data_IF_536178371915
#
_entry.id   IF_536178371915
#
_cell.length_a   1.000
_cell.length_b   1.000
_cell.length_c   1.000
_cell.angle_alpha   90.00
_cell.angle_beta   90.00
_cell.angle_gamma   90.00
#
_symmetry.space_group_name_H-M   'P 1'
#
loop_
_entity.id
_entity.type
_entity.pdbx_description
1 polymer ?
#
# COMPACT_ATOMS: atom_id res chain seq x y z
N UNK A 1 6.48 -15.04 -32.52
CA UNK A 1 5.63 -14.10 -32.89
C UNK A 1 6.98 -13.16 -33.67
N UNK A 2 6.43 -12.51 -34.66
CA UNK A 2 7.61 -11.59 -34.74
C UNK A 2 7.89 -10.22 -33.83
N UNK A 3 8.92 -9.93 -33.46
CA UNK A 3 9.20 -8.69 -32.53
C UNK A 3 8.46 -7.82 -32.75
N UNK A 4 7.81 -7.10 -33.87
CA UNK A 4 7.19 -6.27 -34.09
C UNK A 4 5.41 -6.48 -33.74
N UNK A 5 4.84 -7.79 -33.67
CA UNK A 5 3.62 -8.56 -32.84
C UNK A 5 3.28 -8.34 -31.48
N UNK A 6 4.96 -8.09 -30.67
CA UNK A 6 4.93 -8.24 -29.47
C UNK A 6 4.96 -7.21 -29.11
N UNK A 7 5.53 -6.04 -29.61
CA UNK A 7 5.78 -4.05 -29.21
C UNK A 7 4.16 -4.28 -29.29
N UNK A 8 3.75 -4.40 -30.45
CA UNK A 8 1.75 -3.87 -30.61
C UNK A 8 1.47 -4.47 -29.95
N UNK A 9 1.32 -5.52 -29.45
CA UNK A 9 0.31 -5.99 -27.96
C UNK A 9 0.94 -5.26 -26.76
N UNK A 10 1.75 -5.17 -26.31
CA UNK A 10 2.20 -4.44 -25.18
C UNK A 10 1.87 -3.04 -25.18
N UNK A 11 2.03 -2.55 -26.22
CA UNK A 11 1.49 -1.18 -26.12
C UNK A 11 -0.28 -1.14 -26.25
N UNK A 12 -1.24 -2.10 -26.89
CA UNK A 12 -2.32 -2.15 -26.58
C UNK A 12 -2.69 -2.75 -25.09
N UNK A 13 -2.03 -3.58 -24.53
CA UNK A 13 -1.95 -3.77 -23.15
C UNK A 13 -2.00 -2.28 -22.32
N UNK A 14 -1.17 -1.28 -22.66
CA UNK A 14 -0.86 -0.32 -21.74
C UNK A 14 -1.64 0.32 -21.78
N UNK A 15 -2.17 0.51 -23.12
CA UNK A 15 -3.66 1.69 -23.56
C UNK A 15 -4.85 1.64 -22.89
N UNK A 16 -5.15 0.30 -22.80
CA UNK A 16 -6.52 -0.27 -22.10
C UNK A 16 -5.73 0.15 -20.43
N UNK A 17 -4.81 -0.31 -19.99
CA UNK A 17 -4.59 -0.29 -18.38
C UNK A 17 -4.82 1.39 -18.11
N UNK A 18 -4.12 2.51 -19.15
CA UNK A 18 -4.21 3.88 -18.71
C UNK A 18 -5.72 3.69 -18.88
N UNK A 19 -6.61 3.31 -19.87
CA UNK A 19 -8.26 3.66 -19.99
C UNK A 19 -8.66 3.17 -18.91
N UNK A 20 -8.62 2.08 -18.03
CA UNK A 20 -8.77 1.58 -16.48
C UNK A 20 -8.37 2.59 -15.71
N UNK A 21 -7.74 2.94 -15.75
CA UNK A 21 -6.99 3.99 -14.46
C UNK A 21 -8.04 5.18 -14.61
N UNK A 22 -8.27 6.08 -15.64
CA UNK A 22 -8.55 6.89 -15.98
C UNK A 22 -10.27 7.04 -15.37
N UNK A 23 -10.90 5.96 -15.71
CA UNK A 23 -12.23 5.68 -15.70
C UNK A 23 -12.83 5.15 -14.65
N UNK A 24 -12.75 3.73 -14.51
CA UNK A 24 -13.06 2.65 -13.63
C UNK A 24 -12.33 2.69 -12.39
N UNK A 25 -11.10 2.88 -11.92
CA UNK A 25 -10.22 2.85 -11.01
C UNK A 25 -9.90 4.06 -10.50
N UNK A 26 -10.11 5.62 -10.98
CA UNK A 26 -9.89 6.69 -10.42
C UNK A 26 -10.89 6.55 -9.30
N UNK A 27 -9.64 7.07 -8.21
CA UNK A 27 -9.96 7.62 -6.70
C UNK A 27 -10.05 9.19 -6.27
N UNK A 28 -11.24 9.38 -6.03
CA UNK A 28 -11.11 10.94 -5.59
C UNK A 28 -10.72 11.21 -4.20
N UNK A 29 -10.27 12.75 -3.59
CA UNK A 29 -9.60 12.95 -2.77
C UNK A 29 -10.76 12.90 -1.43
N UNK A 30 -11.51 11.74 -0.68
CA UNK A 30 -12.40 11.33 -0.33
C UNK A 30 -12.19 11.96 1.51
N UNK A 31 -10.74 12.21 2.02
CA UNK A 31 -10.98 13.25 2.84
C UNK A 31 -10.79 14.50 2.99
N UNK A 32 -10.06 14.98 2.05
CA UNK A 32 -10.43 16.73 1.49
C UNK A 32 -11.71 17.44 1.03
N UNK A 33 -12.22 16.46 0.59
CA UNK A 33 -13.48 17.13 0.13
C UNK A 33 -14.17 16.79 0.87
N UNK A 34 -14.86 16.51 2.58
CA UNK A 34 -15.13 16.74 3.60
C UNK A 34 -14.65 18.29 4.05
N UNK A 35 -14.12 19.11 3.93
CA UNK A 35 -13.40 19.89 4.30
C UNK A 35 -14.63 21.31 4.02
N UNK A 36 -15.12 21.30 2.74
CA UNK A 36 -16.01 22.42 2.32
C UNK A 36 -17.56 21.89 1.77
N UNK A 37 -18.53 21.54 2.14
CA UNK A 37 -19.87 21.79 2.16
C UNK A 37 -20.19 23.17 3.10
N UNK A 38 -19.56 24.16 2.67
CA UNK A 38 -20.23 25.48 2.97
C UNK A 38 -20.31 26.10 1.67
N UNK A 39 -21.64 25.81 0.97
CA UNK A 39 -22.07 26.66 -0.01
C UNK A 39 -22.23 28.30 0.20
N UNK A 40 -21.60 28.91 0.14
CA UNK A 40 -21.48 30.54 -0.02
C UNK A 40 -23.20 30.47 -0.61
N UNK A 41 -24.37 31.04 -0.34
CA UNK A 41 -25.31 31.01 -1.24
C UNK A 41 -25.43 32.46 -1.76
N UNK A 42 -25.42 31.70 -3.01
CA UNK A 42 -25.04 32.92 -4.44
C UNK A 42 -26.46 33.68 -4.41
N UNK A 43 -27.20 33.72 -3.84
CA UNK A 43 -28.45 34.18 -3.84
C UNK A 43 -29.27 33.91 -2.26
N UNK A 44 -30.35 35.40 -2.18
CA UNK A 44 -30.99 35.22 -0.65
C UNK A 44 -32.47 34.57 -0.52
N UNK A 45 -32.21 33.65 -2.37
CA UNK A 45 -33.64 32.70 -2.12
C UNK A 45 -32.79 31.35 -1.66
N UNK A 46 -31.31 30.98 -2.16
CA UNK A 46 -30.64 29.94 -1.91
C UNK A 46 -30.40 29.71 -0.05
N UNK A 47 -30.46 31.00 0.77
CA UNK A 47 -30.73 30.54 1.90
C UNK A 47 -31.81 30.86 2.80
N UNK A 48 -32.84 30.78 1.79
CA UNK A 48 -33.99 30.77 2.53
C UNK A 48 -34.27 29.07 2.45
N UNK A 49 -34.08 28.53 1.06
CA UNK A 49 -34.36 26.91 0.90
C UNK A 49 -33.62 26.47 1.59
N UNK A 50 -32.35 26.88 1.96
CA UNK A 50 -31.52 25.83 3.31
C UNK A 50 -31.79 26.08 4.97
N UNK A 51 -32.24 27.14 5.35
CA UNK A 51 -33.23 26.90 6.77
C UNK A 51 -33.89 25.94 7.04
N UNK A 52 -34.24 25.64 5.96
CA UNK A 52 -35.93 24.44 5.93
C UNK A 52 -35.45 23.15 5.69
N UNK A 53 -34.09 22.94 5.29
CA UNK A 53 -33.28 21.52 5.33
C UNK A 53 -32.00 21.13 6.34
N UNK A 54 -32.00 21.66 7.33
CA UNK A 54 -31.32 21.74 7.96
C UNK A 54 -31.05 20.82 9.18
N UNK A 55 -31.80 19.40 8.58
CA UNK A 55 -31.64 18.49 9.90
C UNK A 55 -31.14 17.29 9.09
N UNK A 56 -30.43 17.65 8.13
CA UNK A 56 -29.22 16.59 7.66
C UNK A 56 -27.74 16.38 8.15
N UNK A 57 -27.63 16.79 9.19
CA UNK A 57 -26.06 16.92 9.91
C UNK A 57 -25.14 15.77 9.74
N UNK A 58 -24.53 16.57 8.12
CA UNK A 58 -23.34 15.65 7.38
C UNK A 58 -22.46 16.67 8.26
N UNK A 59 -21.72 15.72 9.38
CA UNK A 59 -20.43 16.02 10.16
C UNK A 59 -19.49 17.02 9.34
N UNK A 60 -19.46 18.31 9.31
CA UNK A 60 -17.98 18.83 8.84
C UNK A 60 -16.64 18.04 9.61
N UNK A 61 -15.79 17.39 8.79
CA UNK A 61 -14.31 16.80 9.40
C UNK A 61 -13.21 18.20 9.93
N UNK A 62 -12.83 18.43 10.49
CA UNK A 62 -11.91 18.89 10.69
C UNK A 62 -10.17 18.94 10.23
N UNK A 63 -9.49 19.96 10.41
CA UNK A 63 -8.40 19.62 9.70
C UNK A 63 -7.55 18.34 10.55
N UNK A 64 -7.23 18.15 11.72
CA UNK A 64 -7.53 17.58 12.76
C UNK A 64 -7.81 15.95 12.74
N UNK A 65 -8.89 15.82 12.06
CA UNK A 65 -10.09 14.91 12.08
C UNK A 65 -8.87 14.03 10.59
N UNK A 66 -8.79 14.76 9.84
CA UNK A 66 -8.11 14.35 8.55
C UNK A 66 -6.94 14.27 8.63
N UNK A 67 -6.01 14.80 9.54
CA UNK A 67 -4.36 13.92 10.03
C UNK A 67 -4.78 12.47 10.37
N UNK A 68 -5.74 12.77 11.44
CA UNK A 68 -6.00 11.29 11.97
C UNK A 68 -6.60 10.15 11.12
N UNK A 69 -7.42 10.39 10.12
CA UNK A 69 -7.37 9.53 8.89
C UNK A 69 -6.43 8.99 8.31
N UNK A 70 -5.70 10.07 7.80
CA UNK A 70 -4.13 9.49 7.15
C UNK A 70 -3.11 9.19 7.74
N UNK A 71 -3.32 9.16 9.20
CA UNK A 71 -2.20 8.41 10.04
C UNK A 71 -2.70 6.84 10.02
N UNK A 72 -4.50 7.22 10.40
CA UNK A 72 -4.81 5.66 10.61
C UNK A 72 -4.89 4.51 8.90
N UNK A 73 -4.80 5.22 8.03
CA UNK A 73 -4.64 5.05 6.49
C UNK A 73 -3.30 4.37 6.90
N UNK A 74 -2.15 5.08 6.91
CA UNK A 74 -1.03 4.58 7.08
C UNK A 74 -0.30 3.44 7.78
N UNK A 75 -0.92 4.16 8.73
CA UNK A 75 -0.59 2.45 9.56
C UNK A 75 -1.16 1.01 8.98
N UNK A 76 -2.16 1.07 8.91
CA UNK A 76 -3.20 0.15 8.22
C UNK A 76 -2.40 -0.12 6.99
N UNK A 77 -1.91 0.35 6.31
CA UNK A 77 -1.38 0.42 5.05
C UNK A 77 -0.17 -1.15 5.29
N UNK A 78 0.82 -0.02 6.28
CA UNK A 78 1.81 -0.79 7.04
C UNK A 78 1.72 -2.34 7.52
N UNK A 79 0.32 -2.12 8.30
CA UNK A 79 0.02 -3.68 8.60
C UNK A 79 -0.32 -4.35 7.77
N UNK A 80 -0.77 -4.30 6.61
CA UNK A 80 -1.46 -4.82 5.47
C UNK A 80 0.35 -5.65 4.86
N UNK A 81 1.30 -5.02 5.16
CA UNK A 81 2.57 -5.31 4.42
C UNK A 81 3.31 -5.99 5.06
N UNK A 82 3.28 -5.87 6.54
CA UNK A 82 3.44 -6.80 7.40
C UNK A 82 3.04 -8.33 7.48
N UNK A 83 1.85 -8.21 7.49
CA UNK A 83 0.93 -9.07 7.10
C UNK A 83 1.32 -10.22 6.27
N UNK A 84 1.23 -9.44 4.62
CA UNK A 84 1.73 -10.03 3.75
C UNK A 84 2.96 -10.59 3.64
N UNK A 85 4.29 -9.97 4.24
CA UNK A 85 5.59 -10.73 4.59
C UNK A 85 5.34 -12.11 5.38
N UNK A 86 4.58 -11.85 6.11
CA UNK A 86 4.52 -13.13 7.25
C UNK A 86 3.70 -14.12 6.97
N UNK A 87 2.65 -14.14 5.88
CA UNK A 87 2.10 -15.22 4.88
C UNK A 87 2.87 -15.19 3.54
N UNK A 88 4.88 -14.51 3.47
CA UNK A 88 5.00 -14.50 2.24
C UNK A 88 4.15 -14.62 1.00
N UNK A 89 3.01 -13.84 0.82
CA UNK A 89 2.72 -13.41 -0.33
C UNK A 89 3.12 -12.01 -1.33
N UNK A 90 2.17 -11.69 -2.17
CA UNK A 90 2.77 -10.29 -2.65
C UNK A 90 2.78 -9.04 -2.14
N UNK A 91 3.74 -8.19 -2.02
CA UNK A 91 3.06 -6.76 -1.26
C UNK A 91 2.53 -6.35 -2.62
N UNK A 92 2.80 -6.49 -3.73
CA UNK A 92 1.69 -5.72 -5.30
C UNK A 92 0.33 -5.63 -4.61
N UNK A 93 -0.13 -7.11 -3.86
CA UNK A 93 -1.77 -7.38 -3.79
C UNK A 93 -2.55 -6.46 -2.65
N UNK A 94 -0.82 -5.71 -1.38
CA UNK A 94 -1.30 -4.58 -0.52
C UNK A 94 -2.00 -3.10 -1.75
N UNK A 95 -1.53 -3.07 -2.91
CA UNK A 95 -1.34 -1.83 -3.76
C UNK A 95 -2.60 -1.75 -4.27
N UNK A 96 -3.56 -3.38 -4.50
CA UNK A 96 -4.57 -3.53 -4.77
C UNK A 96 -5.19 -3.62 -3.72
N UNK A 97 -5.27 -4.30 -2.61
CA UNK A 97 -6.30 -4.20 -1.25
C UNK A 97 -6.31 -2.40 -1.05
N UNK A 98 -5.14 -1.17 -1.25
CA UNK A 98 -5.36 -0.18 -0.94
C UNK A 98 -6.47 0.92 -1.68
N UNK A 99 -5.94 0.14 -2.96
CA UNK A 99 -7.15 1.03 -3.73
C UNK A 99 -8.63 0.29 -3.25
N UNK A 100 -8.42 -0.50 -3.11
CA UNK A 100 -10.40 -0.89 -2.90
C UNK A 100 -10.64 -0.61 -1.82
N UNK A 101 -10.09 -0.19 -0.77
CA UNK A 101 -10.42 0.65 0.44
C UNK A 101 -10.42 2.19 0.12
N UNK A 102 -9.33 2.63 -0.37
CA UNK A 102 -9.50 3.87 -0.56
C UNK A 102 -10.66 4.13 -1.92
N UNK A 103 -10.98 3.98 -2.95
CA UNK A 103 -11.89 3.83 -3.60
C UNK A 103 -13.61 3.54 -3.47
N UNK A 104 -13.02 2.48 -2.07
CA UNK A 104 -14.59 2.50 -1.51
C UNK A 104 -15.08 4.05 -0.04
N UNK A 105 -13.98 3.65 0.28
CA UNK A 105 -14.07 5.12 1.27
C UNK A 105 -14.62 6.45 0.80
N UNK A 106 -14.16 6.32 -0.61
CA UNK A 106 -14.62 7.48 -1.90
C UNK A 106 -16.11 7.12 -2.37
N UNK A 107 -16.72 6.44 -1.65
CA UNK A 107 -17.84 6.62 -2.13
C UNK A 107 -19.01 6.54 -0.85
N UNK A 108 -20.73 7.37 -1.54
CA UNK A 108 -21.74 7.19 -0.44
C UNK A 108 -21.72 6.30 0.90
N UNK A 109 -21.62 4.86 0.31
CA UNK A 109 -21.64 3.79 1.27
C UNK A 109 -20.19 3.60 1.82
N UNK A 110 -19.06 4.07 1.53
CA UNK A 110 -17.87 4.03 2.15
C UNK A 110 -17.77 5.19 3.11
N UNK A 111 -18.18 6.25 3.16
CA UNK A 111 -17.88 7.50 3.92
C UNK A 111 -18.34 7.55 5.13
N UNK A 112 -19.24 6.90 5.30
CA UNK A 112 -19.48 6.22 7.03
C UNK A 112 -18.19 5.36 7.75
N UNK A 113 -17.55 4.66 7.10
CA UNK A 113 -16.26 4.30 7.52
C UNK A 113 -15.10 5.56 8.18
N UNK A 114 -15.21 6.11 7.65
CA UNK A 114 -14.31 7.00 7.61
C UNK A 114 -14.49 7.56 9.24
N UNK A 115 -15.63 7.96 9.12
CA UNK A 115 -15.51 8.41 11.56
C UNK A 115 -15.44 7.09 12.11
N UNK A 116 -15.92 5.99 11.96
CA UNK A 116 -15.44 4.68 12.75
C UNK A 116 -14.73 4.14 12.48
N UNK A 117 -13.50 3.93 13.66
CA UNK A 117 -12.37 3.61 13.53
C UNK A 117 -12.40 1.85 13.45
N UNK A 118 -13.88 1.43 14.10
CA UNK A 118 -13.47 -0.45 14.14
C UNK A 118 -13.76 -0.18 12.52
N UNK A 119 -15.12 0.20 12.18
CA UNK A 119 -15.61 0.30 10.51
C UNK A 119 -14.45 0.18 9.67
N UNK A 120 -13.45 1.49 9.58
CA UNK A 120 -12.22 1.53 9.11
C UNK A 120 -11.57 0.66 8.74
N UNK A 121 -11.15 -0.23 10.03
CA UNK A 121 -9.84 -1.17 10.29
C UNK A 121 -11.14 -2.72 9.24
N UNK A 122 -12.14 -2.99 9.94
CA UNK A 122 -12.80 -4.04 9.20
C UNK A 122 -12.78 -3.76 7.79
N UNK A 123 -13.26 -2.51 7.17
CA UNK A 123 -12.83 -1.77 5.73
C UNK A 123 -11.30 -2.19 5.11
N UNK A 124 -10.57 -2.05 5.84
CA UNK A 124 -8.81 -2.15 5.49
C UNK A 124 -8.95 -3.70 5.34
N UNK A 125 -9.21 -4.74 6.40
CA UNK A 125 -8.98 -5.74 6.52
C UNK A 125 -9.68 -6.84 5.48
N UNK A 126 -10.81 -5.96 5.02
CA UNK A 126 -12.00 -7.27 4.31
C UNK A 126 -11.54 -6.73 2.90
N UNK A 127 -11.18 -5.91 2.19
CA UNK A 127 -10.17 -5.20 1.28
C UNK A 127 -8.71 -5.80 1.07
N UNK A 128 -7.98 -6.58 1.99
CA UNK A 128 -6.58 -7.14 2.22
C UNK A 128 -7.25 -8.47 1.57
N UNK A 129 -8.32 -8.97 2.41
CA UNK A 129 -9.02 -10.27 2.76
C UNK A 129 -8.96 -10.84 1.28
N UNK A 130 -10.29 -10.02 0.39
CA UNK A 130 -10.72 -10.22 -1.43
C UNK A 130 -9.57 -9.92 -1.92
N UNK A 131 -8.55 -8.91 -2.03
CA UNK A 131 -7.72 -8.81 -2.69
C UNK A 131 -6.64 -10.11 -2.92
N UNK A 132 -6.29 -11.08 -1.48
CA UNK A 132 -5.48 -12.11 -1.49
C UNK A 132 -6.81 -13.38 -2.41
N UNK A 133 -7.63 -12.83 -2.10
CA UNK A 133 -8.96 -13.81 -2.62
C UNK A 133 -8.84 -14.08 -4.07
N UNK A 134 -8.45 -13.01 -4.54
CA UNK A 134 -8.45 -13.13 -5.68
C UNK A 134 -7.56 -12.58 -7.08
N UNK A 135 -6.36 -12.02 -6.55
CA UNK A 135 -4.79 -12.06 -7.04
C UNK A 135 -3.68 -12.96 -6.16
N UNK A 136 -4.02 -13.48 -4.95
CA UNK A 136 -2.84 -14.43 -4.73
C UNK A 136 -3.57 -16.02 -4.97
N UNK A 137 -2.50 -16.97 -5.35
CA UNK A 137 -2.62 -18.59 -5.75
C UNK A 137 -2.68 -19.27 -4.37
N UNK A 138 -2.73 -18.73 -2.88
CA UNK A 138 -2.55 -18.92 -2.16
C UNK A 138 -3.88 -18.29 -0.91
N UNK A 139 -4.66 -18.82 -1.13
CA UNK A 139 -6.18 -18.02 0.11
C UNK A 139 -5.51 -18.55 1.08
N UNK A 140 -5.89 -17.37 1.86
CA UNK A 140 -6.15 -17.35 3.16
C UNK A 140 -7.41 -17.44 3.84
N UNK A 141 -8.27 -18.07 4.41
CA UNK A 141 -9.12 -18.06 5.01
C UNK A 141 -9.80 -17.08 6.20
N UNK A 142 -11.14 -16.52 5.98
CA UNK A 142 -11.55 -15.73 7.05
C UNK A 142 -11.44 -15.96 8.36
N UNK A 143 -11.39 -17.01 8.70
CA UNK A 143 -11.11 -17.07 10.28
C UNK A 143 -9.73 -17.14 11.14
N UNK A 144 -9.00 -17.38 9.76
CA UNK A 144 -7.28 -17.06 9.91
C UNK A 144 -7.09 -15.03 10.55
N UNK A 145 -7.87 -14.51 9.24
CA UNK A 145 -8.14 -12.95 9.77
C UNK A 145 -8.78 -12.67 11.11
N UNK A 146 -9.80 -13.03 11.20
CA UNK A 146 -10.52 -12.94 12.29
C UNK A 146 -9.33 -13.82 13.85
N UNK A 147 -8.74 -14.44 13.74
CA UNK A 147 -7.75 -15.05 14.61
C UNK A 147 -6.62 -13.69 14.80
N UNK A 148 -6.59 -13.42 13.81
CA UNK A 148 -5.21 -12.36 13.82
C UNK A 148 -6.01 -10.73 14.18
N UNK A 149 -7.21 -10.61 14.05
CA UNK A 149 -8.12 -9.71 14.95
C UNK A 149 -8.16 -9.76 16.66
N UNK A 150 -7.71 -10.81 16.84
CA UNK A 150 -7.98 -11.30 17.88
C UNK A 150 -9.24 -11.68 18.46
N UNK A 151 -10.25 -11.99 17.56
CA UNK A 151 -11.70 -12.18 17.33
C UNK A 151 -12.75 -10.60 17.42
N UNK A 152 -11.72 -9.80 17.07
CA UNK A 152 -12.63 -8.34 16.82
C UNK A 152 -13.33 -8.08 15.91
N UNK A 153 -13.07 -9.08 14.85
CA UNK A 153 -13.99 -9.21 13.77
C UNK A 153 -14.23 -10.85 13.65
N UNK A 154 -15.70 -10.69 13.13
CA UNK A 154 -15.59 -12.03 12.84
C UNK A 154 -16.13 -13.04 11.53
N UNK A 155 -16.45 -13.48 10.81
CA UNK A 155 -16.67 -14.22 9.57
C UNK A 155 -17.19 -13.50 8.87
N UNK A 156 -18.50 -13.06 9.69
CA UNK A 156 -19.92 -12.87 9.14
C UNK A 156 -20.00 -11.28 9.04
N UNK A 157 -18.82 -10.31 9.66
CA UNK A 157 -18.50 -8.95 9.83
C UNK A 157 -17.99 -9.06 8.36
N UNK A 158 -17.03 -9.43 8.32
CA UNK A 158 -15.68 -9.56 6.86
C UNK A 158 -16.66 -9.75 5.73
N UNK A 159 -17.49 -11.04 5.96
CA UNK A 159 -18.72 -11.40 4.23
C UNK A 159 -19.03 -10.10 4.35
N UNK A 160 -19.83 -9.50 5.21
CA UNK A 160 -20.61 -8.50 5.11
C UNK A 160 -20.44 -7.25 4.48
N UNK A 161 -19.41 -6.92 5.43
CA UNK A 161 -18.47 -5.99 4.60
C UNK A 161 -17.55 -6.08 2.97
N UNK A 162 -17.19 -7.40 3.09
CA UNK A 162 -16.88 -7.99 1.54
C UNK A 162 -18.32 -7.49 0.65
N UNK A 163 -19.28 -8.07 0.79
CA UNK A 163 -20.73 -7.87 0.41
C UNK A 163 -20.84 -6.04 -0.34
N UNK A 164 -20.57 -5.03 0.69
CA UNK A 164 -21.07 -3.66 0.38
C UNK A 164 -19.85 -3.13 -0.20
N UNK A 165 -18.49 -3.53 0.01
CA UNK A 165 -17.66 -3.17 -0.89
C UNK A 165 -17.83 -3.54 -2.17
N UNK A 166 -17.51 -4.93 -2.83
CA UNK A 166 -17.68 -5.24 -3.95
C UNK A 166 -18.82 -4.86 -4.43
N UNK A 167 -20.42 -3.90 -4.13
CA UNK A 167 -21.12 -3.28 -4.83
C UNK A 167 -21.18 -2.10 -4.97
N UNK A 168 -20.82 -1.57 -3.71
CA UNK A 168 -20.07 0.03 -4.22
C UNK A 168 -19.03 -0.13 -5.24
N UNK A 169 -17.98 -0.71 -5.65
CA UNK A 169 -16.78 -1.02 -6.25
C UNK A 169 -17.19 -1.32 -7.98
N UNK A 170 -18.86 -1.71 -7.82
CA UNK A 170 -19.35 -2.08 -9.26
C UNK A 170 -18.39 -3.51 -9.35
N UNK A 171 -17.75 -4.25 -8.41
CA UNK A 171 -17.14 -5.53 -8.93
C UNK A 171 -15.73 -5.02 -9.80
N UNK A 172 -15.35 -3.85 -9.85
CA UNK A 172 -14.38 -3.29 -10.56
C UNK A 172 -13.19 -3.45 -9.32
N UNK A 173 -12.34 -4.76 -9.72
CA UNK A 173 -11.06 -5.26 -8.44
C UNK A 173 -9.81 -5.56 -9.48
N UNK A 174 -10.13 -5.82 -10.39
CA UNK A 174 -8.93 -5.76 -11.55
C UNK A 174 -7.79 -4.34 -11.51
N UNK A 175 -7.35 -4.09 -10.62
CA UNK A 175 -6.81 -2.51 -10.55
C UNK A 175 -5.09 -2.63 -11.49
N UNK A 176 -5.16 -1.64 -12.24
CA UNK A 176 -3.77 -1.55 -12.53
C UNK A 176 -2.85 -0.99 -11.66
N UNK A 177 -1.67 -1.23 -11.27
CA UNK A 177 -1.11 -0.65 -10.27
C UNK A 177 0.34 -0.03 -10.68
N UNK A 178 0.99 0.06 -10.02
CA UNK A 178 2.01 1.33 -10.83
C UNK A 178 3.09 0.45 -10.99
N UNK A 179 2.98 -1.40 -10.31
CA UNK A 179 4.11 -1.79 -10.42
C UNK A 179 3.79 -2.52 -11.85
N UNK A 180 2.84 -2.62 -12.43
CA UNK A 180 2.22 -3.76 -13.43
C UNK A 180 2.60 -2.60 -14.79
N UNK A 181 2.51 -1.52 -14.72
CA UNK A 181 2.34 -0.13 -15.81
C UNK A 181 4.36 -0.03 -15.86
N UNK A 182 5.28 -0.38 -14.89
CA UNK A 182 6.39 -0.33 -14.93
C UNK A 182 6.98 -1.46 -15.74
N UNK A 183 5.78 -2.79 -15.49
CA UNK A 183 6.82 -3.88 -15.96
C UNK A 183 6.13 -3.71 -17.86
N UNK A 184 5.35 -3.14 -17.68
CA UNK A 184 4.45 -2.64 -19.77
C UNK A 184 5.70 -2.15 -20.06
N UNK A 185 6.28 -0.69 -19.36
CA UNK A 185 6.88 0.51 -19.76
C UNK A 185 8.61 -0.80 -19.68
N UNK A 186 8.85 -1.25 -19.24
CA UNK A 186 10.06 -2.51 -19.48
C UNK A 186 10.36 -3.28 -20.32
N UNK A 187 9.43 -4.06 -20.91
CA UNK A 187 9.09 -4.74 -21.68
C UNK A 187 8.79 -4.31 -23.36
N UNK A 188 8.47 -3.01 -23.06
CA UNK A 188 8.67 -1.85 -24.83
C UNK A 188 10.00 -2.18 -24.69
N UNK A 189 11.12 -1.90 -23.40
CA UNK A 189 12.58 -1.55 -23.93
C UNK A 189 13.49 -3.10 -24.68
N UNK A 190 13.91 -3.23 -25.60
CA UNK A 190 14.46 -4.01 -26.59
C UNK A 190 16.12 -4.28 -25.64
N UNK A 191 16.24 -5.55 -25.39
CA UNK A 191 17.13 -6.13 -24.59
C UNK A 191 18.41 -5.76 -25.27
N UNK A 192 18.80 -5.57 -26.22
CA UNK A 192 19.57 -4.80 -26.87
C UNK A 192 20.27 -3.24 -25.88
N UNK A 193 19.15 -3.08 -25.97
CA UNK A 193 19.50 -1.75 -24.86
C UNK A 193 19.40 -1.69 -23.58
N UNK A 194 18.31 -2.50 -22.72
CA UNK A 194 18.36 -2.54 -21.40
C UNK A 194 18.52 -4.49 -21.32
N UNK A 195 19.33 -4.95 -20.28
CA UNK A 195 19.86 -6.71 -20.43
C UNK A 195 18.73 -6.45 -19.09
N UNK A 196 17.95 -8.26 -19.39
CA UNK A 196 17.35 -8.59 -18.45
C UNK A 196 17.77 -8.16 -16.92
N UNK A 197 18.88 -9.02 -16.53
CA UNK A 197 19.29 -8.30 -15.36
C UNK A 197 19.31 -7.12 -14.86
N UNK A 198 19.36 -6.07 -15.71
CA UNK A 198 18.92 -4.70 -15.25
C UNK A 198 17.86 -4.17 -15.18
N UNK A 199 16.36 -5.22 -15.88
CA UNK A 199 15.48 -4.73 -16.17
C UNK A 199 14.98 -5.43 -14.45
N UNK A 200 15.35 -6.38 -14.02
CA UNK A 200 15.24 -6.92 -12.93
C UNK A 200 16.19 -6.08 -11.79
N UNK A 201 17.20 -5.42 -11.87
CA UNK A 201 17.73 -4.42 -11.05
C UNK A 201 16.40 -3.16 -10.70
N UNK A 202 16.06 -2.73 -12.03
CA UNK A 202 14.96 -1.65 -11.93
C UNK A 202 14.17 -1.59 -11.14
N UNK A 203 13.49 -3.04 -11.60
CA UNK A 203 11.77 -3.62 -10.82
C UNK A 203 12.28 -3.51 -9.34
N UNK A 204 13.06 -3.99 -8.72
CA UNK A 204 13.57 -4.17 -7.34
C UNK A 204 13.73 -2.56 -6.80
N UNK A 205 14.29 -1.88 -7.07
CA UNK A 205 14.31 -0.39 -6.91
C UNK A 205 12.91 0.40 -7.14
N UNK A 206 11.87 -0.04 -8.22
CA UNK A 206 10.68 0.21 -8.22
C UNK A 206 9.92 -0.08 -7.22
N UNK A 207 9.59 -1.08 -7.11
CA UNK A 207 9.38 -2.24 -6.06
C UNK A 207 8.81 -1.37 -4.73
N UNK A 208 10.23 -0.65 -4.23
CA UNK A 208 10.43 -0.30 -2.91
C UNK A 208 9.62 1.46 -3.09
N UNK A 209 9.70 1.92 -3.84
CA UNK A 209 9.34 3.22 -4.22
C UNK A 209 7.79 2.98 -4.00
N UNK A 210 6.82 2.55 -5.21
CA UNK A 210 5.70 2.02 -4.82
C UNK A 210 5.23 1.66 -3.60
N UNK A 211 6.03 0.61 -3.06
CA UNK A 211 5.34 0.21 -1.43
C UNK A 211 5.21 1.30 -0.91
N UNK A 212 6.37 2.59 -0.65
CA UNK A 212 6.31 3.84 0.37
C UNK A 212 4.89 4.80 -0.59
N UNK A 213 4.97 4.30 -1.56
CA UNK A 213 3.71 5.39 -2.12
C UNK A 213 2.34 4.96 -1.60
N UNK A 214 2.14 3.78 -2.18
CA UNK A 214 0.85 3.06 -0.71
C UNK A 214 0.60 3.49 0.34
N UNK A 215 1.38 3.58 0.71
CA UNK A 215 1.38 4.11 2.35
C UNK A 215 0.95 5.43 2.83
N UNK A 216 1.23 6.37 1.79
CA UNK A 216 1.18 7.72 1.93
C UNK A 216 0.25 8.23 0.97
N UNK A 217 -1.05 9.17 1.99
CA UNK A 217 -2.28 9.72 1.39
C UNK A 217 -1.91 10.13 0.22
N UNK A 218 -1.31 11.21 0.16
CA UNK A 218 -0.58 12.33 -1.52
C UNK A 218 -0.89 11.63 -2.07
N UNK A 219 -0.71 10.05 -2.70
CA UNK A 219 -0.85 9.28 -3.90
C UNK A 219 -1.99 8.75 -4.74
N UNK A 220 -2.63 8.94 -3.51
CA UNK A 220 -4.31 8.05 -3.64
C UNK A 220 -4.91 8.15 -4.55
N UNK A 221 -4.99 10.09 -5.37
CA UNK A 221 -5.74 10.48 -6.28
C UNK A 221 -4.69 10.96 -7.72
N UNK A 222 -3.48 10.25 -7.22
CA UNK A 222 -2.44 9.98 -8.56
C UNK A 222 -2.34 8.83 -9.23
N UNK A 223 -2.43 9.08 -10.59
CA UNK A 223 -2.53 7.97 -11.69
C UNK A 223 -1.71 6.86 -11.12
N UNK A 224 -1.89 5.65 -11.42
CA UNK A 224 -0.35 4.46 -11.09
C UNK A 224 0.80 4.57 -12.26
N UNK A 225 0.30 5.09 -13.37
CA UNK A 225 0.97 5.47 -14.41
C UNK A 225 2.09 6.27 -14.40
N UNK A 226 1.52 7.26 -13.37
CA UNK A 226 2.31 8.63 -13.31
C UNK A 226 3.33 7.92 -12.20
N UNK A 227 3.05 7.29 -11.24
CA UNK A 227 3.58 6.78 -9.89
C UNK A 227 4.74 6.05 -10.42
N UNK A 228 4.45 5.05 -11.40
CA UNK A 228 4.87 4.12 -12.15
C UNK A 228 5.91 4.81 -12.94
N UNK A 229 5.97 5.71 -13.70
CA UNK A 229 6.62 6.22 -14.41
C UNK A 229 7.78 7.23 -14.06
N UNK A 230 7.84 7.79 -12.62
CA UNK A 230 8.59 8.57 -11.76
C UNK A 230 9.30 7.63 -10.60
N UNK A 231 9.19 6.83 -10.50
CA UNK A 231 9.70 5.43 -9.66
C UNK A 231 10.88 4.79 -10.44
N UNK A 232 10.22 4.62 -11.82
CA UNK A 232 11.58 3.65 -13.04
C UNK A 232 12.26 5.25 -13.15
N UNK A 233 11.85 6.42 -13.21
CA UNK A 233 13.20 7.47 -13.24
C UNK A 233 14.03 7.45 -12.46
N UNK A 234 13.27 7.68 -11.46
CA UNK A 234 14.23 7.69 -10.08
C UNK A 234 14.98 6.52 -10.19
N UNK A 235 14.92 5.31 -10.36
CA UNK A 235 16.04 4.19 -10.35
C UNK A 235 16.84 4.23 -11.39
N UNK A 236 16.47 4.74 -12.62
CA UNK A 236 17.10 4.74 -13.66
C UNK A 236 18.30 6.02 -13.22
N UNK A 237 18.26 6.78 -12.59
CA UNK A 237 18.83 7.96 -12.23
C UNK A 237 19.69 6.98 -11.20
N UNK A 238 19.40 5.93 -10.11
CA UNK A 238 20.72 5.22 -9.14
C UNK A 238 21.49 4.28 -9.75
N UNK A 239 20.78 3.46 -10.68
CA UNK A 239 21.78 3.15 -11.58
C UNK A 239 23.02 3.66 -12.62
N UNK A 240 22.56 4.77 -12.77
CA UNK A 240 23.58 5.89 -13.58
C UNK A 240 23.54 5.34 -15.23
N UNK A 241 22.29 4.86 -15.35
CA UNK A 241 21.67 5.18 -16.94
C UNK A 241 21.80 6.45 -17.96
N UNK A 242 22.00 6.66 -18.48
CA UNK A 242 21.93 8.11 -18.84
C UNK A 242 20.22 8.13 -19.76
N UNK A 243 19.65 9.48 -19.31
CA UNK A 243 18.16 9.59 -19.63
C UNK A 243 18.32 9.86 -20.98
N UNK A 244 19.56 10.26 -21.99
CA UNK A 244 19.15 10.46 -23.60
C UNK A 244 18.41 9.48 -23.93
N UNK A 245 18.89 8.12 -24.03
CA UNK A 245 17.98 7.80 -24.46
C UNK A 245 16.56 7.03 -24.21
N UNK A 246 16.33 7.08 -22.98
CA UNK A 246 14.70 7.01 -22.64
C UNK A 246 14.00 9.09 -22.98
N UNK A 247 14.61 9.47 -23.48
CA UNK A 247 13.90 10.80 -24.31
C UNK A 247 12.90 10.58 -25.39
N UNK A 248 13.53 9.90 -25.64
CA UNK A 248 12.48 8.98 -27.15
C UNK A 248 11.38 8.01 -26.38
N UNK A 249 11.60 7.52 -25.01
CA UNK A 249 10.64 6.97 -24.21
C UNK A 249 9.32 7.62 -24.25
N UNK A 250 9.78 9.10 -23.67
CA UNK A 250 8.64 9.87 -23.04
C UNK A 250 7.75 10.19 -24.16
N UNK A 251 7.58 10.39 -25.20
CA UNK A 251 7.09 10.90 -26.57
C UNK A 251 6.06 9.86 -26.64
N UNK A 252 6.35 8.13 -26.51
CA UNK A 252 5.21 7.45 -26.92
C UNK A 252 4.36 7.52 -25.48
N UNK A 253 5.02 7.33 -24.00
CA UNK A 253 4.26 7.87 -23.18
C UNK A 253 3.69 9.30 -23.31
N UNK A 254 2.77 10.15 -23.70
CA UNK A 254 2.94 11.39 -24.23
C UNK A 254 1.76 12.19 -23.17
N UNK A 255 1.20 10.98 -23.03
CA UNK A 255 0.05 12.14 -21.70
C UNK A 255 0.01 12.53 -20.23
N UNK A 256 1.63 12.02 -20.00
CA UNK A 256 1.51 12.27 -18.50
C UNK A 256 2.12 13.87 -18.36
N UNK A 257 1.88 14.59 -17.58
CA UNK A 257 2.22 15.94 -16.78
C UNK A 257 3.64 15.74 -16.16
N UNK A 258 4.45 16.71 -17.16
CA UNK A 258 5.75 16.47 -16.94
C UNK A 258 6.06 17.07 -15.50
N UNK A 259 4.99 18.03 -14.69
CA UNK A 259 5.60 18.98 -13.58
C UNK A 259 5.16 17.88 -12.97
N UNK A 260 4.01 17.14 -12.92
CA UNK A 260 3.57 16.35 -11.29
C UNK A 260 4.48 15.12 -11.50
N UNK A 261 5.17 14.37 -12.71
CA UNK A 261 6.18 13.57 -12.40
C UNK A 261 7.11 14.44 -11.52
N UNK A 262 8.12 15.37 -11.56
CA UNK A 262 8.88 15.71 -11.10
C UNK A 262 8.24 15.57 -9.87
N UNK A 263 6.91 16.00 -9.19
CA UNK A 263 6.56 16.13 -8.05
C UNK A 263 6.50 14.81 -7.22
N UNK A 264 6.12 14.32 -8.10
CA UNK A 264 6.31 12.59 -7.53
C UNK A 264 7.41 12.26 -7.59
N UNK A 265 8.62 12.06 -8.28
CA UNK A 265 9.91 12.08 -8.06
C UNK A 265 10.43 12.70 -6.97
N UNK A 266 10.12 13.72 -6.44
CA UNK A 266 10.72 14.04 -5.56
C UNK A 266 10.42 13.67 -4.06
N UNK A 267 8.86 13.24 -4.16
CA UNK A 267 8.24 12.99 -2.83
C UNK A 267 8.46 11.48 -2.77
N UNK A 268 9.05 10.78 -3.78
CA UNK A 268 9.42 9.29 -3.62
C UNK A 268 10.53 9.04 -3.06
N UNK A 269 11.44 10.33 -3.88
CA UNK A 269 12.87 10.17 -3.61
C UNK A 269 13.52 10.25 -2.21
N UNK A 270 12.82 11.82 -1.52
CA UNK A 270 12.28 12.07 -0.39
C UNK A 270 12.63 10.49 0.50
N UNK A 271 11.08 10.25 0.36
CA UNK A 271 10.64 8.66 1.27
C UNK A 271 11.39 7.94 1.23
N UNK A 272 12.25 7.43 0.12
CA UNK A 272 13.41 6.29 0.10
C UNK A 272 14.42 6.73 1.15
N UNK A 273 15.03 7.97 1.17
CA UNK A 273 16.58 8.69 2.33
C UNK A 273 15.95 8.74 3.68
N UNK A 274 14.21 9.05 3.77
CA UNK A 274 14.16 9.14 5.03
C UNK A 274 14.07 7.73 5.70
N UNK A 275 13.74 6.56 4.63
CA UNK A 275 13.48 5.04 4.94
C UNK A 275 15.04 4.68 5.42
N UNK A 276 16.01 5.18 4.54
CA UNK A 276 17.36 4.42 4.22
C UNK A 276 18.20 5.27 5.38
N UNK A 277 18.21 6.83 5.93
CA UNK A 277 18.38 7.30 7.14
C UNK A 277 17.77 6.61 8.56
N UNK A 278 16.59 5.71 8.28
CA UNK A 278 16.00 5.39 9.80
C UNK A 278 16.55 3.91 9.90
N UNK A 279 16.77 3.40 8.65
CA UNK A 279 17.49 2.16 8.68
C UNK A 279 19.38 2.24 8.97
N UNK A 280 19.60 2.93 9.03
CA UNK A 280 21.03 3.39 9.08
C UNK A 280 21.24 4.06 10.70
N UNK A 281 19.94 4.59 11.38
CA UNK A 281 19.91 5.38 12.98
C UNK A 281 19.72 3.68 13.56
N UNK A 282 18.68 2.83 13.08
CA UNK A 282 18.30 1.74 13.72
C UNK A 282 19.71 0.69 13.30
N UNK A 283 20.05 0.65 12.41
CA UNK A 283 21.39 -0.30 11.92
C UNK A 283 22.74 -0.17 13.42
N UNK A 284 22.40 1.33 13.17
CA UNK A 284 23.48 1.94 14.30
C UNK A 284 23.57 1.92 15.94
N UNK A 285 21.84 1.92 16.27
CA UNK A 285 21.82 1.35 17.69
C UNK A 285 21.53 -0.13 17.90
N UNK A 286 21.14 -0.83 16.98
CA UNK A 286 21.47 -2.17 16.70
C UNK A 286 22.63 -2.73 17.00
N UNK A 287 23.57 -2.02 16.30
CA UNK A 287 25.14 -2.21 16.23
C UNK A 287 25.87 -1.57 18.10
N UNK A 288 25.29 -0.39 18.82
CA UNK A 288 25.46 -0.22 19.98
C UNK A 288 24.99 -1.17 20.82
N UNK A 289 23.74 -1.74 21.02
CA UNK A 289 23.21 -2.63 21.97
C UNK A 289 24.34 -4.16 22.06
N UNK A 290 24.85 -4.33 20.74
CA UNK A 290 25.36 -5.55 20.49
C UNK A 290 26.90 -5.08 21.02
N UNK A 291 27.44 -4.31 20.97
CA UNK A 291 28.64 -3.73 21.38
C UNK A 291 28.69 -3.58 22.86
N UNK A 292 27.35 -3.05 23.90
CA UNK A 292 27.62 -2.97 25.04
C UNK A 292 27.33 -4.46 25.95
N UNK A 293 26.35 -5.26 24.89
CA UNK A 293 26.02 -6.64 25.52
C UNK A 293 27.76 -7.52 25.44
N UNK A 294 28.64 -6.86 24.46
CA UNK A 294 29.90 -7.59 24.45
C UNK A 294 30.82 -7.44 25.50
N UNK A 295 30.41 -5.71 26.11
CA UNK A 295 30.93 -5.79 27.04
C UNK A 295 31.16 -5.96 28.85
N UNK A 296 29.70 -6.77 29.11
CA UNK A 296 29.20 -7.12 29.93
C UNK A 296 29.38 -8.54 30.20
N UNK A 297 30.77 -8.97 30.36
CA UNK A 297 30.73 -10.36 31.07
C UNK A 297 30.02 -10.89 32.22
N UNK A 298 29.41 -12.26 31.55
CA UNK A 298 28.80 -12.12 32.75
C UNK A 298 29.02 -13.00 34.34
N UNK A 299 29.29 -12.40 35.46
CA UNK A 299 29.87 -12.84 36.37
C UNK A 299 29.22 -14.18 36.44
N UNK A 300 30.23 -15.00 36.49
CA UNK A 300 30.34 -16.42 37.18
C UNK A 300 29.52 -17.20 38.31
N UNK A 301 28.49 -17.37 38.51
CA UNK A 301 27.80 -17.88 39.61
C UNK A 301 28.66 -19.45 39.77
N UNK A 302 29.15 -19.12 41.15
CA UNK A 302 30.02 -20.00 41.98
C UNK A 302 28.20 -21.73 42.40
N UNK A 303 28.56 -22.67 41.29
CA UNK A 303 27.49 -23.35 41.68
C UNK A 303 27.66 -24.27 43.14
N UNK A 304 27.41 -24.35 44.63
CA UNK A 304 28.16 -25.53 44.80
C UNK A 304 27.37 -27.11 44.93
N UNK A 305 27.83 -28.03 44.34
CA UNK A 305 27.15 -29.34 44.17
C UNK A 305 27.90 -29.52 46.00
N UNK A 306 26.54 -29.86 46.13
CA UNK A 306 26.62 -31.49 47.69
C UNK A 306 26.17 -32.47 47.10
N UNK A 307 26.96 -33.49 47.19
CA UNK A 307 26.40 -34.75 46.51
C UNK A 307 25.66 -35.72 47.65
N UNK A 308 24.63 -36.28 47.90
CA UNK A 308 24.27 -37.33 48.55
C UNK A 308 24.60 -38.56 47.86
N UNK A 309 25.02 -39.37 48.52
CA UNK A 309 25.40 -40.78 48.46
C UNK A 309 24.65 -41.63 49.90
N UNK A 310 23.79 -42.26 49.81
CA UNK A 310 22.89 -43.37 50.68
C UNK A 310 21.69 -43.10 50.25
N UNK A 311 20.98 -44.37 49.83
CA UNK A 311 20.10 -45.03 50.71
C UNK A 311 19.44 -46.13 49.73
N UNK A 312 19.90 -47.34 50.11
CA UNK A 312 20.06 -48.96 49.47
C UNK A 312 18.39 -49.06 49.54
N UNK A 313 18.23 -50.08 48.85
CA UNK A 313 17.01 -51.17 48.78
C UNK A 313 16.21 -51.24 49.27
N UNK A 314 15.44 -52.58 48.24
CA UNK A 314 14.08 -53.47 48.46
C UNK A 314 13.03 -52.73 47.86
N UNK A 315 12.10 -53.40 46.72
CA UNK A 315 10.83 -54.06 46.92
C UNK A 315 10.42 -54.27 44.56
N UNK A 316 10.51 -54.59 44.21
CA UNK A 316 10.24 -56.05 43.86
C UNK A 316 8.49 -55.52 43.19
N UNK A 317 8.33 -55.40 41.72
CA UNK A 317 7.36 -56.01 40.93
C UNK A 317 6.27 -56.75 41.37
N UNK A 318 4.68 -55.99 41.23
CA UNK A 318 3.63 -56.83 41.09
C UNK A 318 2.63 -55.87 40.22
#
# INVERSE_FOLDING_TARGET
>A
MSCQQEINMNYSTLEAMRRQECTGYKCEDYLHSKLQKSFSPTSAIDAMFMTNFADQQGSTMTQEDIMVCINNRSKMAQWCMTLMDACQLSRETVTIAMSYLDRFLATPTGSECIEDSAAFQLACMTALYSAIKIHEEKAISPEVLSTISRGFYSKQDMEAMEWRMLQALQWRVNVPTPLAFVREYLQMIPSAVLTDACKDQLLTLVKIQTELAVANYSFVTIKPSSIGFAALMNALEVVGLDFGILHQFILAVSDLDTDEIFRIQATLFAAVSTMTSLRGVCGQEARRVISDNATSRPKRRQSHTISPRAVTDHAQIA
#
